data_IF_581282071821
#
_entry.id   IF_581282071821
#
_cell.length_a   1.000
_cell.length_b   1.000
_cell.length_c   1.000
_cell.angle_alpha   90.00
_cell.angle_beta   90.00
_cell.angle_gamma   90.00
#
_symmetry.space_group_name_H-M   'P 1'
#
loop_
_entity.id
_entity.type
_entity.pdbx_description
1 polymer ?
#
# COMPACT_ATOMS: atom_id res chain seq x y z
N UNK A 1 43.08 -3.18 64.63
CA UNK A 1 43.07 -2.83 63.52
C UNK A 1 42.49 -3.81 62.84
N UNK A 2 41.59 -3.30 62.11
CA UNK A 2 40.34 -3.64 61.42
C UNK A 2 40.08 -3.15 60.11
N UNK A 3 40.26 -4.25 59.38
CA UNK A 3 39.75 -3.96 57.44
C UNK A 3 38.49 -4.04 57.18
N UNK A 4 38.22 -2.80 56.62
CA UNK A 4 36.71 -2.72 56.23
C UNK A 4 36.94 -3.20 54.53
N UNK A 5 36.12 -4.69 54.17
CA UNK A 5 36.02 -4.67 52.92
C UNK A 5 34.67 -4.34 52.37
N UNK A 6 35.36 -3.34 51.12
CA UNK A 6 34.54 -2.05 50.29
C UNK A 6 33.94 -3.16 49.15
N UNK A 7 32.84 -3.52 48.96
CA UNK A 7 32.05 -4.22 48.14
C UNK A 7 31.86 -3.16 47.33
N UNK A 8 32.17 -3.18 45.72
CA UNK A 8 31.72 -2.76 44.94
C UNK A 8 30.61 -3.00 44.14
N UNK A 9 29.28 -2.39 44.41
CA UNK A 9 28.07 -3.02 43.49
C UNK A 9 28.23 -2.68 42.26
N UNK A 10 28.45 -3.09 40.95
CA UNK A 10 28.38 -2.35 39.45
C UNK A 10 26.62 -2.46 39.15
N UNK A 11 25.64 -1.79 39.37
CA UNK A 11 25.23 -2.29 38.45
C UNK A 11 24.79 -2.22 37.63
N UNK A 12 25.14 -3.28 36.68
CA UNK A 12 24.90 -2.58 35.01
C UNK A 12 23.59 -2.58 34.81
N UNK A 13 22.97 -1.51 34.51
CA UNK A 13 21.69 -1.49 33.71
C UNK A 13 21.64 -2.47 32.22
N UNK A 14 20.91 -3.25 32.39
CA UNK A 14 20.55 -4.27 31.48
C UNK A 14 19.57 -3.14 30.64
N UNK A 15 19.94 -2.15 29.22
CA UNK A 15 19.05 -1.65 28.46
C UNK A 15 18.38 -2.92 28.19
N UNK A 16 17.41 -3.78 27.84
CA UNK A 16 16.68 -4.23 27.19
C UNK A 16 16.48 -3.68 25.74
N UNK A 17 17.36 -4.01 24.75
CA UNK A 17 16.68 -3.44 23.59
C UNK A 17 15.73 -5.04 22.75
N UNK A 18 14.84 -4.34 23.18
CA UNK A 18 13.58 -4.79 22.29
C UNK A 18 13.86 -5.12 20.69
N UNK A 19 14.52 -6.28 20.50
CA UNK A 19 15.01 -6.41 18.33
C UNK A 19 13.47 -7.09 18.37
N UNK A 20 12.89 -6.22 17.74
CA UNK A 20 11.88 -6.32 16.97
C UNK A 20 12.16 -6.86 15.60
N UNK A 21 12.32 -8.21 15.53
CA UNK A 21 12.53 -9.03 14.37
C UNK A 21 11.57 -9.02 13.43
N UNK A 22 11.20 -8.08 12.88
CA UNK A 22 10.16 -8.32 11.45
C UNK A 22 10.73 -8.10 9.98
N UNK A 23 12.29 -8.10 10.15
CA UNK A 23 13.40 -7.71 9.05
C UNK A 23 13.13 -6.76 8.26
N UNK A 24 11.90 -5.68 8.65
CA UNK A 24 11.97 -4.66 7.53
C UNK A 24 12.54 -3.25 8.49
N UNK A 25 13.28 -2.63 8.19
CA UNK A 25 13.85 -1.05 8.38
C UNK A 25 12.42 -0.36 9.36
N UNK A 26 13.68 0.18 10.26
CA UNK A 26 12.83 1.59 11.05
C UNK A 26 12.26 2.60 10.49
N UNK A 27 11.62 3.03 11.06
CA UNK A 27 11.58 4.60 9.80
C UNK A 27 11.53 5.28 11.07
N UNK A 28 12.31 6.31 11.48
CA UNK A 28 11.69 7.80 12.28
C UNK A 28 10.64 8.36 12.23
N UNK A 29 10.34 8.73 12.78
CA UNK A 29 8.91 9.57 12.86
C UNK A 29 9.38 10.79 14.15
N UNK A 30 8.73 11.66 14.40
CA UNK A 30 8.65 12.88 15.13
C UNK A 30 8.08 12.04 16.40
N UNK A 31 8.72 12.76 17.43
CA UNK A 31 7.50 12.44 18.97
C UNK A 31 6.63 12.53 19.44
N UNK A 32 5.79 12.44 20.06
CA UNK A 32 4.39 12.55 20.19
C UNK A 32 3.42 12.39 19.33
N UNK A 33 4.41 11.59 17.99
CA UNK A 33 3.05 10.86 17.11
C UNK A 33 2.11 9.45 17.10
N UNK A 34 0.82 9.95 16.96
CA UNK A 34 0.58 8.13 17.17
C UNK A 34 0.54 7.58 15.43
N UNK A 35 1.55 6.15 15.64
CA UNK A 35 0.77 5.84 14.38
C UNK A 35 0.43 5.04 13.53
N UNK A 36 -0.41 4.84 12.57
CA UNK A 36 -1.66 3.74 12.58
C UNK A 36 -0.73 3.16 11.33
N UNK A 37 -0.47 1.91 11.26
CA UNK A 37 -0.66 1.06 10.12
C UNK A 37 -1.85 0.69 9.48
N UNK A 38 -2.14 1.11 7.94
CA UNK A 38 -2.83 0.94 7.04
C UNK A 38 -3.17 -0.63 6.47
N UNK A 39 -2.12 -1.23 6.39
CA UNK A 39 -2.67 -2.71 6.83
C UNK A 39 -1.95 -3.00 6.84
N UNK A 40 -1.70 -4.69 7.72
CA UNK A 40 -1.66 -5.82 8.68
C UNK A 40 -0.03 -6.43 7.05
N UNK A 41 -0.65 -7.23 6.44
CA UNK A 41 0.60 -7.31 4.97
C UNK A 41 -1.06 -6.98 3.50
N UNK A 42 0.95 -6.15 2.97
CA UNK A 42 0.21 -5.51 1.67
C UNK A 42 1.26 -6.01 0.24
N UNK A 43 0.80 -6.16 -0.29
CA UNK A 43 1.11 -6.67 -1.69
C UNK A 43 1.22 -5.66 -3.06
N UNK A 44 1.94 -4.75 -3.54
CA UNK A 44 1.86 -3.64 -4.45
C UNK A 44 2.20 -4.07 -5.75
N UNK A 45 1.92 -4.43 -7.04
CA UNK A 45 2.27 -5.41 -8.05
C UNK A 45 3.54 -6.28 -7.71
N UNK A 46 3.31 -7.17 -7.12
CA UNK A 46 4.15 -8.07 -6.48
C UNK A 46 5.45 -7.94 -5.83
N UNK A 47 5.52 -6.69 -5.14
CA UNK A 47 6.03 -5.99 -3.98
C UNK A 47 5.43 -5.85 -2.80
N UNK A 48 5.90 -6.94 -1.54
CA UNK A 48 5.59 -6.42 -0.45
C UNK A 48 5.83 -5.20 -0.02
N UNK A 49 4.90 -4.46 0.73
CA UNK A 49 4.85 -3.24 1.55
C UNK A 49 4.17 -3.27 3.09
N UNK A 50 4.44 -2.29 3.32
CA UNK A 50 4.32 -1.66 4.85
C UNK A 50 4.19 -0.08 4.57
N UNK A 51 2.51 -0.01 4.98
CA UNK A 51 1.82 1.80 5.13
C UNK A 51 1.72 1.71 5.95
N UNK A 52 2.04 3.05 6.46
CA UNK A 52 2.06 3.66 8.06
C UNK A 52 1.65 4.79 7.81
N UNK A 53 0.91 5.77 8.77
CA UNK A 53 0.38 7.14 8.42
C UNK A 53 0.08 7.77 9.90
N UNK A 54 0.37 8.98 9.95
CA UNK A 54 -0.01 10.36 11.05
C UNK A 54 -0.16 11.04 10.66
N UNK A 55 -0.55 11.84 11.76
CA UNK A 55 -0.44 13.07 11.81
C UNK A 55 0.58 14.09 12.79
N UNK A 56 1.26 15.35 12.23
CA UNK A 56 1.93 16.05 12.87
C UNK A 56 1.27 17.46 13.11
N UNK A 57 1.10 18.28 14.34
CA UNK A 57 0.53 19.24 14.77
C UNK A 57 1.37 20.34 14.52
N UNK A 58 2.43 20.41 14.26
CA UNK A 58 3.56 21.50 13.94
C UNK A 58 3.79 21.88 12.56
N UNK A 59 2.61 20.94 12.03
CA UNK A 59 2.58 21.33 9.98
C UNK A 59 3.10 20.84 9.42
N UNK A 60 3.09 20.92 8.21
CA UNK A 60 3.86 19.89 7.14
C UNK A 60 5.20 20.87 6.96
N UNK A 61 5.83 21.81 6.76
CA UNK A 61 6.67 22.57 6.73
C UNK A 61 7.85 21.71 8.00
N UNK A 62 7.14 21.79 9.10
CA UNK A 62 8.85 21.35 10.35
C UNK A 62 8.28 19.85 9.99
N UNK A 63 7.40 18.78 9.71
CA UNK A 63 7.56 17.58 9.13
C UNK A 63 8.45 17.04 7.80
N UNK A 64 8.67 18.18 6.89
CA UNK A 64 9.26 18.17 6.03
C UNK A 64 10.89 18.33 6.61
N UNK A 65 10.82 19.32 7.21
CA UNK A 65 12.47 19.26 7.88
C UNK A 65 13.06 18.24 8.66
N UNK A 66 11.80 17.88 9.54
CA UNK A 66 12.35 16.61 10.48
C UNK A 66 12.80 15.53 9.57
N UNK A 67 12.04 15.01 8.28
CA UNK A 67 12.59 13.93 7.44
C UNK A 67 14.16 14.44 6.89
N UNK A 68 14.18 15.75 6.28
CA UNK A 68 15.44 16.36 5.38
C UNK A 68 16.44 16.16 6.58
N UNK A 69 16.23 16.41 7.76
CA UNK A 69 17.37 16.92 8.89
C UNK A 69 18.06 15.40 9.42
N UNK A 70 16.98 14.35 9.35
CA UNK A 70 17.39 13.30 9.90
C UNK A 70 17.69 12.56 8.63
N UNK A 71 17.55 12.56 7.52
CA UNK A 71 18.19 11.61 6.58
C UNK A 71 19.68 12.46 6.16
N UNK A 72 19.80 13.61 6.44
CA UNK A 72 21.21 14.33 5.92
C UNK A 72 22.32 13.33 7.27
N UNK A 73 21.56 13.79 8.43
CA UNK A 73 22.50 13.13 9.42
C UNK A 73 22.93 11.84 9.96
N UNK A 74 22.07 10.96 8.54
CA UNK A 74 22.15 9.46 8.88
C UNK A 74 23.07 9.36 7.53
N UNK A 75 23.44 10.18 6.79
CA UNK A 75 24.04 10.04 5.29
C UNK A 75 23.45 9.74 4.48
N UNK A 76 22.04 9.07 4.29
CA UNK A 76 20.87 8.71 3.62
C UNK A 76 20.96 9.55 2.23
N UNK A 77 21.37 9.38 1.05
CA UNK A 77 20.75 10.18 0.51
C UNK A 77 19.15 9.85 -0.33
N UNK A 78 18.92 10.96 -0.68
CA UNK A 78 17.52 10.96 -0.81
C UNK A 78 17.41 12.10 -2.17
N UNK A 79 16.04 11.41 -2.66
CA UNK A 79 15.40 12.30 -3.82
C UNK A 79 13.98 12.88 -3.03
N UNK A 80 14.05 14.22 -3.32
CA UNK A 80 12.86 15.09 -3.11
C UNK A 80 11.69 15.30 -4.65
N UNK A 81 10.46 15.75 -4.79
CA UNK A 81 10.06 15.86 -5.65
C UNK A 81 8.24 16.01 -5.21
N UNK A 82 7.82 16.82 -5.82
CA UNK A 82 6.42 17.43 -5.70
C UNK A 82 5.33 16.45 -6.59
N UNK A 83 4.36 16.24 -5.85
CA UNK A 83 3.34 15.48 -7.01
C UNK A 83 1.81 16.11 -6.63
N UNK A 84 0.92 16.71 -7.30
CA UNK A 84 -0.28 17.76 -6.51
C UNK A 84 0.23 18.23 -5.16
N UNK A 85 -0.42 17.77 -3.98
CA UNK A 85 -0.11 18.43 -2.57
C UNK A 85 0.46 17.86 -1.96
N UNK A 86 1.51 16.60 -2.39
CA UNK A 86 2.10 15.80 -1.87
C UNK A 86 4.01 16.32 -2.09
N UNK A 87 4.66 16.53 -0.63
CA UNK A 87 5.64 16.47 -1.14
C UNK A 87 5.96 14.88 -0.76
N UNK A 88 7.08 14.57 -1.86
CA UNK A 88 7.75 13.20 -1.57
C UNK A 88 9.07 12.74 -1.36
N UNK A 89 9.19 12.48 -0.27
CA UNK A 89 10.90 12.08 0.10
C UNK A 89 11.56 10.76 -0.24
N UNK A 90 11.96 10.12 -0.70
CA UNK A 90 11.99 8.85 -1.35
C UNK A 90 13.43 8.49 -1.09
N UNK A 91 14.25 7.15 -0.57
CA UNK A 91 15.66 7.21 -0.35
C UNK A 91 14.87 4.92 -0.52
N UNK A 92 16.60 4.95 -0.96
CA UNK A 92 17.39 3.07 -1.05
C UNK A 92 17.77 3.09 0.58
N UNK A 93 16.82 1.97 1.43
CA UNK A 93 17.75 1.32 2.75
C UNK A 93 17.91 -0.20 2.43
N UNK A 94 19.02 -0.38 2.05
CA UNK A 94 19.27 -2.10 1.36
C UNK A 94 18.39 -2.47 0.90
N UNK A 95 18.10 -3.18 1.20
CA UNK A 95 16.86 -4.10 -0.11
C UNK A 95 15.72 -3.44 -0.13
N UNK A 96 15.43 -2.69 0.95
CA UNK A 96 14.24 -1.62 0.55
C UNK A 96 14.11 -0.43 0.54
N UNK A 97 13.25 -0.02 -0.27
CA UNK A 97 12.90 1.58 -0.69
C UNK A 97 11.87 2.45 0.24
N UNK A 98 12.21 3.46 1.09
CA UNK A 98 11.44 4.68 1.99
C UNK A 98 10.98 4.95 1.23
N UNK A 99 9.63 5.45 1.06
CA UNK A 99 9.24 6.61 0.74
C UNK A 99 8.19 7.78 1.76
N UNK A 100 8.64 8.68 1.80
CA UNK A 100 7.75 9.78 2.87
C UNK A 100 6.57 10.62 2.32
N UNK A 101 5.71 10.78 1.81
CA UNK A 101 4.72 11.48 1.24
C UNK A 101 3.92 12.42 2.28
N UNK A 102 4.63 13.46 1.73
CA UNK A 102 3.39 14.74 3.29
C UNK A 102 2.84 15.62 2.37
N UNK A 103 1.96 16.22 2.82
CA UNK A 103 0.67 16.55 2.74
C UNK A 103 0.55 17.85 4.37
N UNK A 104 -0.36 18.78 3.81
CA UNK A 104 -1.22 19.64 4.77
C UNK A 104 -2.65 19.21 5.05
N UNK A 105 -2.93 18.91 5.95
CA UNK A 105 -4.67 18.42 6.13
C UNK A 105 -4.97 19.34 7.33
N UNK A 106 -5.59 20.61 7.31
CA UNK A 106 -5.70 21.65 8.04
C UNK A 106 -4.72 22.55 8.26
N UNK A 107 -4.43 22.61 9.18
CA UNK A 107 -3.45 23.25 10.15
C UNK A 107 -2.24 22.00 11.03
N UNK A 108 -2.26 20.88 9.92
CA UNK A 108 -1.82 19.78 10.49
C UNK A 108 -0.89 18.95 9.27
N UNK A 109 0.43 18.81 9.50
CA UNK A 109 1.21 18.03 8.45
C UNK A 109 0.36 16.70 8.87
N UNK A 110 0.29 15.99 7.13
CA UNK A 110 -0.02 14.54 7.04
C UNK A 110 0.72 13.69 6.65
N UNK A 111 1.35 13.00 7.26
CA UNK A 111 2.41 11.75 6.70
C UNK A 111 1.94 10.35 6.26
N UNK A 112 2.76 9.76 5.08
CA UNK A 112 2.18 8.71 5.02
C UNK A 112 3.90 7.81 4.41
N UNK A 113 4.06 7.20 5.48
CA UNK A 113 4.99 6.26 4.97
C UNK A 113 4.97 5.19 4.44
N UNK A 114 5.65 4.37 3.34
CA UNK A 114 5.72 3.43 2.60
C UNK A 114 6.77 2.92 2.07
N UNK A 115 7.04 1.56 2.88
CA UNK A 115 8.22 1.30 2.73
C UNK A 115 7.93 -0.52 1.86
N UNK A 116 8.46 -0.54 0.75
CA UNK A 116 8.80 -1.52 -0.47
C UNK A 116 9.88 -2.71 -0.19
N UNK A 117 9.89 -3.93 0.02
CA UNK A 117 11.11 -4.72 -0.14
C UNK A 117 10.92 -5.18 -1.29
N UNK A 118 12.08 -4.96 -2.01
CA UNK A 118 12.74 -5.22 -3.35
C UNK A 118 12.98 -6.64 -3.37
N UNK A 119 14.10 -6.64 -2.16
CA UNK A 119 14.62 -8.29 -1.91
C UNK A 119 14.02 -9.36 -2.22
N UNK A 120 12.61 -9.54 -1.60
CA UNK A 120 11.69 -10.33 -1.79
C UNK A 120 11.06 -10.41 -2.74
N UNK A 121 11.04 -9.88 -3.67
CA UNK A 121 10.71 -10.13 -5.51
C UNK A 121 11.66 -11.03 -5.96
N UNK A 122 11.19 -11.78 -6.47
CA UNK A 122 11.92 -12.99 -7.15
C UNK A 122 11.22 -13.58 -8.52
N UNK A 123 11.96 -14.54 -9.61
CA UNK A 123 11.69 -15.24 -10.87
C UNK A 123 9.74 -15.79 -10.32
N UNK A 124 9.72 -16.24 -9.43
CA UNK A 124 8.46 -16.92 -8.59
C UNK A 124 7.86 -16.11 -8.46
N UNK A 125 7.68 -14.71 -8.36
CA UNK A 125 6.34 -13.68 -8.40
C UNK A 125 5.66 -13.83 -9.13
N UNK A 126 4.77 -14.09 -8.93
CA UNK A 126 3.58 -14.22 -9.64
C UNK A 126 3.24 -12.32 -10.38
N UNK A 127 3.27 -12.05 -12.19
CA UNK A 127 2.63 -11.58 -12.46
C UNK A 127 1.66 -10.76 -11.80
N UNK A 128 1.50 -8.78 -11.87
CA UNK A 128 0.89 -8.85 -11.36
C UNK A 128 -0.28 -9.02 -12.77
N UNK A 129 -1.70 -9.22 -12.04
CA UNK A 129 -3.15 -9.47 -12.89
C UNK A 129 -3.14 -10.94 -12.68
N UNK A 130 -2.13 -11.66 -12.29
CA UNK A 130 -2.42 -13.39 -12.42
C UNK A 130 -3.64 -13.86 -11.79
N UNK A 131 -4.42 -14.50 -12.99
CA UNK A 131 -5.45 -15.50 -12.44
C UNK A 131 -6.80 -14.00 -12.10
N UNK A 132 -6.72 -12.40 -12.92
CA UNK A 132 -7.89 -12.15 -13.18
C UNK A 132 -7.85 -12.26 -14.45
N UNK A 133 -9.72 -12.21 -14.65
CA UNK A 133 -9.97 -12.56 -16.24
C UNK A 133 -9.66 -11.15 -16.82
N UNK A 134 -9.20 -11.23 -18.35
CA UNK A 134 -9.17 -9.86 -19.00
C UNK A 134 -9.20 -9.83 -20.39
N UNK A 135 -9.85 -9.20 -21.13
CA UNK A 135 -10.00 -9.14 -22.87
C UNK A 135 -7.94 -8.96 -23.04
N UNK A 136 -7.82 -9.60 -24.33
CA UNK A 136 -6.35 -9.25 -24.96
C UNK A 136 -6.25 -7.78 -24.90
N UNK A 137 -4.96 -7.58 -24.77
CA UNK A 137 -4.24 -6.47 -24.84
C UNK A 137 -4.79 -5.88 -23.72
N UNK A 138 -5.22 -5.84 -22.42
CA UNK A 138 -5.41 -5.15 -21.33
C UNK A 138 -4.03 -4.78 -20.92
N UNK A 139 -4.17 -4.01 -19.84
CA UNK A 139 -2.70 -3.61 -19.34
C UNK A 139 -3.27 -3.51 -18.07
N UNK A 140 -2.87 -4.39 -17.14
CA UNK A 140 -2.74 -4.32 -15.39
C UNK A 140 -1.81 -2.73 -14.97
N UNK A 141 -2.49 -2.09 -14.58
CA UNK A 141 -1.75 -1.00 -14.13
C UNK A 141 -1.58 -1.11 -12.49
N UNK A 142 -2.69 -1.72 -11.96
CA UNK A 142 -2.58 -1.50 -10.68
C UNK A 142 -2.79 -3.22 -9.92
N UNK A 143 -2.14 -3.85 -9.17
CA UNK A 143 -2.40 -5.42 -8.00
C UNK A 143 -2.55 -5.42 -6.91
N UNK A 144 -2.88 -4.88 -6.15
CA UNK A 144 -2.43 -4.63 -4.94
C UNK A 144 -3.62 -5.87 -3.72
N UNK A 145 -2.88 -6.29 -3.44
CA UNK A 145 -3.48 -7.28 -2.16
C UNK A 145 -3.43 -7.26 -0.66
N UNK A 146 -4.14 -7.22 0.20
CA UNK A 146 -4.15 -6.50 1.74
C UNK A 146 -5.12 -7.60 2.40
N UNK A 147 -4.28 -7.66 3.52
CA UNK A 147 -5.11 -8.57 4.49
C UNK A 147 -5.27 -7.48 5.35
N UNK A 148 -6.29 -7.20 6.47
CA UNK A 148 -6.76 -6.64 7.62
C UNK A 148 -7.88 -7.17 7.94
N UNK A 149 -7.11 -7.44 9.26
CA UNK A 149 -8.43 -8.04 10.53
C UNK A 149 -8.64 -9.63 10.19
N UNK A 150 -7.81 -10.13 9.42
CA UNK A 150 -7.91 -11.63 8.82
C UNK A 150 -9.00 -11.26 7.79
N UNK A 151 -9.27 -10.63 7.11
CA UNK A 151 -10.13 -10.59 6.16
C UNK A 151 -8.85 -10.18 4.48
N UNK A 152 -9.24 -10.54 3.67
CA UNK A 152 -8.21 -10.57 2.41
C UNK A 152 -8.75 -9.80 0.91
N UNK A 153 -8.33 -8.36 0.61
CA UNK A 153 -8.50 -8.38 -0.14
C UNK A 153 -7.90 -8.20 -1.45
N UNK A 154 -8.32 -7.68 -2.56
CA UNK A 154 -7.46 -7.84 -3.94
C UNK A 154 -8.03 -6.43 -4.82
N UNK A 155 -7.41 -5.69 -4.81
CA UNK A 155 -7.76 -4.53 -5.81
C UNK A 155 -6.97 -4.46 -6.96
N UNK A 156 -7.55 -4.34 -8.33
CA UNK A 156 -6.99 -3.99 -9.85
C UNK A 156 -7.23 -3.28 -10.59
N UNK A 157 -6.44 -2.33 -10.92
CA UNK A 157 -6.50 -1.59 -12.02
C UNK A 157 -6.13 -2.14 -13.56
N UNK A 158 -7.32 -2.42 -14.13
CA UNK A 158 -7.05 -2.69 -15.53
C UNK A 158 -7.50 -1.13 -16.89
N UNK A 159 -6.53 -1.51 -17.73
CA UNK A 159 -7.03 -0.59 -18.94
C UNK A 159 -6.84 -1.05 -20.08
N UNK A 160 -7.77 -1.03 -21.18
CA UNK A 160 -7.86 -1.59 -22.19
C UNK A 160 -8.42 -0.60 -23.93
N UNK A 161 -8.26 -0.88 -24.68
CA UNK A 161 -9.10 -0.10 -25.75
C UNK A 161 -10.20 -0.95 -26.21
N UNK A 162 -11.07 -1.61 -25.43
CA UNK A 162 -12.14 -2.14 -25.80
C UNK A 162 -13.43 -1.20 -25.19
N UNK A 163 -14.81 -1.11 -26.10
CA UNK A 163 -15.80 -0.67 -25.21
C UNK A 163 -16.26 -1.01 -24.33
N UNK A 164 -17.02 -0.10 -22.94
CA UNK A 164 -17.82 -0.61 -21.94
C UNK A 164 -18.62 -1.82 -22.01
N UNK A 165 -19.39 -1.49 -23.04
CA UNK A 165 -20.24 -2.92 -23.39
C UNK A 165 -19.46 -4.29 -24.06
N UNK A 166 -17.92 -4.46 -24.25
CA UNK A 166 -17.71 -5.24 -24.78
C UNK A 166 -16.64 -6.25 -23.21
N UNK A 167 -16.29 -5.37 -22.69
CA UNK A 167 -15.80 -5.37 -20.97
C UNK A 167 -17.07 -5.73 -20.39
N UNK A 168 -17.96 -5.26 -20.22
CA UNK A 168 -18.85 -5.80 -19.63
C UNK A 168 -19.94 -7.13 -19.84
N UNK A 169 -20.32 -7.65 -21.22
CA UNK A 169 -20.41 -8.56 -21.48
C UNK A 169 -18.92 -9.64 -21.29
N UNK A 170 -17.73 -9.57 -21.18
CA UNK A 170 -16.80 -10.73 -21.10
C UNK A 170 -16.82 -10.66 -19.45
N UNK A 171 -16.55 -10.09 -18.56
CA UNK A 171 -16.74 -9.92 -17.39
C UNK A 171 -18.14 -10.82 -17.02
N UNK A 172 -19.29 -10.37 -17.01
CA UNK A 172 -21.00 -11.00 -17.37
C UNK A 172 -20.68 -12.38 -17.27
N UNK A 173 -20.11 -12.87 -19.01
CA UNK A 173 -20.24 -14.23 -19.14
C UNK A 173 -18.97 -14.99 -18.77
N UNK A 174 -18.02 -14.48 -18.27
CA UNK A 174 -16.74 -15.51 -17.77
C UNK A 174 -17.39 -15.33 -16.18
N UNK A 175 -18.06 -14.34 -15.21
CA UNK A 175 -18.52 -14.81 -13.91
C UNK A 175 -19.32 -15.95 -13.81
N UNK A 176 -20.68 -15.74 -14.84
CA UNK A 176 -21.64 -16.93 -15.23
C UNK A 176 -21.08 -17.92 -15.46
N UNK A 177 -19.96 -18.49 -16.23
CA UNK A 177 -19.77 -19.34 -16.77
C UNK A 177 -18.75 -20.12 -15.32
N UNK A 178 -18.43 -19.11 -14.64
CA UNK A 178 -18.00 -19.93 -13.30
C UNK A 178 -18.71 -20.48 -12.03
N UNK A 179 -19.75 -20.10 -12.78
CA UNK A 179 -21.12 -20.41 -11.62
C UNK A 179 -21.21 -19.41 -10.24
N UNK A 180 -20.45 -18.07 -10.67
CA UNK A 180 -20.55 -16.83 -9.93
C UNK A 180 -22.23 -16.12 -9.37
N UNK A 181 -22.86 -16.24 -8.76
CA UNK A 181 -24.44 -15.05 -8.56
C UNK A 181 -23.98 -13.89 -8.85
N UNK A 182 -24.69 -13.28 -9.52
CA UNK A 182 -24.82 -12.14 -9.90
C UNK A 182 -26.00 -11.39 -8.81
N UNK A 183 -24.78 -10.33 -7.80
CA UNK A 183 -25.63 -9.74 -7.19
C UNK A 183 -26.58 -8.33 -7.55
N UNK A 184 -25.35 -7.79 -8.31
CA UNK A 184 -25.85 -6.59 -9.11
C UNK A 184 -25.37 -6.56 -10.27
N UNK A 185 -25.90 -5.58 -11.37
CA UNK A 185 -25.31 -5.10 -12.92
C UNK A 185 -26.34 -3.89 -13.22
N UNK A 186 -25.43 -3.35 -13.71
CA UNK A 186 -25.93 -2.27 -14.33
C UNK A 186 -24.78 -1.34 -15.56
N UNK A 187 -25.63 -1.16 -16.83
CA UNK A 187 -24.28 -0.65 -18.29
C UNK A 187 -25.28 0.26 -18.46
N UNK A 188 -24.39 1.51 -18.61
CA UNK A 188 -25.42 2.85 -19.07
C UNK A 188 -24.00 2.57 -20.31
N UNK A 189 -24.39 2.61 -21.51
CA UNK A 189 -23.25 2.85 -22.61
C UNK A 189 -23.21 4.40 -22.81
N UNK A 190 -24.25 5.04 -22.84
CA UNK A 190 -24.50 6.52 -22.99
C UNK A 190 -23.61 7.22 -21.81
N UNK A 191 -23.48 6.53 -21.41
CA UNK A 191 -22.68 7.26 -19.90
C UNK A 191 -21.02 6.96 -20.17
N UNK A 192 -20.78 5.99 -20.90
CA UNK A 192 -19.16 5.20 -20.98
C UNK A 192 -19.38 4.44 -19.34
N UNK A 193 -20.44 4.06 -18.54
CA UNK A 193 -20.26 3.55 -17.20
C UNK A 193 -20.97 2.02 -17.12
N UNK A 194 -19.95 1.27 -16.61
CA UNK A 194 -20.86 -0.09 -16.11
C UNK A 194 -20.45 -0.72 -14.59
N UNK A 195 -21.58 -1.56 -13.84
CA UNK A 195 -21.30 -2.25 -12.75
C UNK A 195 -21.25 -3.36 -12.96
N UNK A 196 -20.64 -4.35 -11.78
CA UNK A 196 -21.19 -5.56 -11.94
C UNK A 196 -20.80 -5.69 -10.24
N UNK A 197 -21.65 -6.83 -9.29
CA UNK A 197 -21.13 -7.13 -8.42
C UNK A 197 -21.58 -8.40 -8.47
N UNK A 198 -20.72 -9.55 -8.09
CA UNK A 198 -20.71 -11.12 -8.30
C UNK A 198 -19.97 -12.14 -7.07
N UNK A 199 -21.10 -12.81 -6.26
CA UNK A 199 -20.71 -13.66 -5.75
C UNK A 199 -20.77 -15.11 -5.29
N UNK A 200 -19.77 -15.58 -5.24
CA UNK A 200 -19.61 -17.03 -4.71
C UNK A 200 -18.98 -17.53 -3.71
N UNK A 201 -19.68 -18.23 -2.60
CA UNK A 201 -19.19 -19.10 -1.59
C UNK A 201 -19.05 -17.60 -0.65
N UNK A 202 -17.77 -17.70 0.15
CA UNK A 202 -16.59 -16.52 1.20
C UNK A 202 -16.42 -15.30 0.04
N UNK A 203 -16.88 -15.56 -1.36
CA UNK A 203 -16.01 -14.21 -2.41
C UNK A 203 -16.96 -13.16 -2.37
N UNK A 204 -16.51 -12.03 -2.75
CA UNK A 204 -17.55 -11.17 -3.24
C UNK A 204 -16.55 -10.74 -4.35
N UNK A 205 -17.00 -10.11 -5.80
CA UNK A 205 -16.09 -9.24 -6.87
C UNK A 205 -17.14 -8.26 -7.24
N UNK A 206 -16.33 -7.08 -6.67
CA UNK A 206 -17.17 -5.92 -7.68
C UNK A 206 -16.23 -5.16 -8.79
N UNK A 207 -17.14 -5.08 -10.11
CA UNK A 207 -16.08 -4.42 -11.05
C UNK A 207 -16.85 -3.26 -11.35
N UNK A 208 -15.89 -1.95 -11.46
CA UNK A 208 -16.80 -0.81 -11.96
C UNK A 208 -15.64 -0.49 -13.35
N UNK A 209 -16.49 -0.16 -14.03
CA UNK A 209 -15.95 0.05 -15.83
C UNK A 209 -16.07 1.54 -15.85
N UNK A 210 -15.36 2.02 -16.68
CA UNK A 210 -15.42 3.59 -16.52
C UNK A 210 -14.64 3.99 -18.36
N UNK A 211 -15.16 4.80 -19.11
CA UNK A 211 -14.53 5.13 -19.99
C UNK A 211 -13.95 6.43 -20.04
N UNK A 212 -12.55 6.49 -20.35
CA UNK A 212 -12.07 7.59 -20.51
C UNK A 212 -10.98 8.27 -21.55
N UNK A 213 -11.69 8.90 -22.97
CA UNK A 213 -11.37 9.12 -23.78
C UNK A 213 -11.78 7.65 -24.94
N UNK A 214 -10.18 7.55 -25.22
CA UNK A 214 -9.93 5.91 -26.03
C UNK A 214 -10.34 4.75 -25.15
N UNK A 215 -9.66 4.64 -24.03
CA UNK A 215 -9.27 3.62 -22.86
C UNK A 215 -10.94 3.29 -21.91
N UNK A 216 -11.15 2.13 -22.21
CA UNK A 216 -11.83 1.64 -20.41
C UNK A 216 -10.61 1.44 -19.67
N UNK A 217 -11.59 1.96 -18.33
CA UNK A 217 -10.64 1.43 -17.09
C UNK A 217 -11.51 0.72 -16.62
N UNK A 218 -10.84 -0.56 -16.10
CA UNK A 218 -11.89 -1.48 -15.28
C UNK A 218 -11.25 -1.74 -14.10
N UNK A 219 -11.77 -1.35 -12.73
CA UNK A 219 -11.58 -1.06 -11.41
C UNK A 219 -12.26 -2.12 -10.35
N UNK A 220 -11.61 -3.37 -10.41
CA UNK A 220 -12.32 -4.25 -9.76
C UNK A 220 -11.89 -4.71 -8.06
N UNK A 221 -12.03 -5.18 -7.24
CA UNK A 221 -12.40 -5.21 -5.60
C UNK A 221 -12.73 -6.75 -5.83
N UNK A 222 -11.85 -7.39 -4.88
CA UNK A 222 -12.42 -9.18 -4.46
C UNK A 222 -11.92 -9.01 -3.06
N UNK A 223 -13.04 -9.05 -2.33
CA UNK A 223 -12.70 -9.60 -0.44
C UNK A 223 -13.41 -11.16 -0.74
N UNK A 224 -12.51 -11.82 0.16
CA UNK A 224 -12.60 -12.90 0.83
C UNK A 224 -12.76 -12.52 2.22
N UNK A 225 -14.23 -13.61 2.80
CA UNK A 225 -14.55 -13.08 4.28
C UNK A 225 -14.36 -14.77 5.04
#
# INVERSE_FOLDING_TARGET
MTLVNRFLVCAGLLLSSITHASGWPDVPVPESVSVTQVSEDMVFNGVPMKIFSFEYLPGRQKLLDFYRNTWREEEIEFKEHEQGQWVILSAPHDKFYVTVQVSQLGNTGYAQIGISNWGAVSKKTPDPGTGFPRLPDSLVVNDISATDSGRRSRTLLVENGHSIASNYRYYMGHYQRQHWNVVRSNLDVKKGAAALTVARDDREMEIVLTQQGSKSHIFAVEIIH
#
